data_IF_020875091537
#
_entry.id   IF_020875091537
#
_cell.length_a   1.000
_cell.length_b   1.000
_cell.length_c   1.000
_cell.angle_alpha   90.00
_cell.angle_beta   90.00
_cell.angle_gamma   90.00
#
_symmetry.space_group_name_H-M   'P 1'
#
loop_
_entity.id
_entity.type
_entity.pdbx_description
1 polymer ?
#
# COMPACT_ATOMS: atom_id res chain seq x y z
N UNK A 1 5.84 3.30 -9.75
CA UNK A 1 4.60 2.56 -9.87
C UNK A 1 3.75 2.30 -8.90
N UNK A 2 2.71 2.34 -9.10
CA UNK A 2 1.74 2.20 -8.10
C UNK A 2 1.47 0.37 -7.39
N UNK A 3 0.94 0.64 -5.96
CA UNK A 3 1.36 -0.56 -5.33
C UNK A 3 -0.57 -0.57 -4.80
N UNK A 4 -1.28 -1.84 -5.39
CA UNK A 4 -2.17 -1.59 -4.11
C UNK A 4 -2.06 -2.77 -2.71
N UNK A 5 -2.56 -2.13 -1.67
CA UNK A 5 -2.30 -2.77 -0.73
C UNK A 5 -3.63 -3.40 0.02
N UNK A 6 -3.63 -4.69 0.16
CA UNK A 6 -5.32 -5.03 1.04
C UNK A 6 -5.06 -5.49 1.89
N UNK A 7 -5.86 -6.53 3.24
CA UNK A 7 -6.19 -6.67 4.49
C UNK A 7 -5.63 -6.26 4.94
N UNK A 8 -5.63 -4.67 5.57
CA UNK A 8 -4.65 -3.90 6.05
C UNK A 8 -5.62 -4.01 7.57
N UNK A 9 -4.72 -3.65 8.45
CA UNK A 9 -5.01 -3.37 10.09
C UNK A 9 -5.50 -2.45 9.69
N UNK A 10 -7.04 -1.98 10.42
CA UNK A 10 -7.59 -0.75 10.67
C UNK A 10 -7.23 0.32 11.45
N UNK A 11 -6.40 0.25 12.08
CA UNK A 11 -5.76 1.01 13.27
C UNK A 11 -4.42 1.26 12.32
N UNK A 12 -3.82 1.05 11.21
CA UNK A 12 -2.73 0.95 10.29
C UNK A 12 -2.95 2.69 9.67
N UNK A 13 -1.89 3.07 9.78
CA UNK A 13 -1.78 4.53 9.32
C UNK A 13 -0.91 5.04 8.17
N UNK A 14 -1.19 5.82 7.16
CA UNK A 14 -0.35 6.31 6.31
C UNK A 14 1.41 5.86 6.55
N UNK A 15 1.43 6.74 7.66
CA UNK A 15 2.61 6.82 8.15
C UNK A 15 3.51 5.61 8.32
N UNK A 16 2.81 4.46 8.91
CA UNK A 16 3.51 2.57 9.10
C UNK A 16 3.44 2.31 7.77
N UNK A 17 2.62 3.08 6.61
CA UNK A 17 2.46 2.28 5.70
C UNK A 17 3.98 2.86 4.86
N UNK A 18 4.17 4.09 4.60
CA UNK A 18 4.88 4.55 4.60
C UNK A 18 5.94 4.01 5.01
N UNK A 19 6.27 3.74 6.03
CA UNK A 19 7.70 2.84 6.52
C UNK A 19 7.89 2.08 6.00
N UNK A 20 7.31 1.25 5.79
CA UNK A 20 6.89 -0.35 5.63
C UNK A 20 8.06 -0.56 3.93
N UNK A 21 7.33 0.47 3.03
CA UNK A 21 7.32 0.46 2.00
C UNK A 21 9.19 0.97 1.84
N UNK A 22 9.15 2.26 2.44
CA UNK A 22 10.44 3.18 2.61
C UNK A 22 11.54 2.25 2.56
N UNK A 23 11.91 1.26 3.66
CA UNK A 23 12.94 0.45 3.19
C UNK A 23 13.31 -0.09 2.04
N UNK A 24 12.22 0.01 0.95
CA UNK A 24 12.97 -0.65 -0.17
C UNK A 24 13.17 0.37 -1.01
N UNK A 25 12.94 1.41 -1.07
CA UNK A 25 12.87 2.33 -1.65
C UNK A 25 12.31 4.23 -1.45
N UNK A 26 12.18 4.89 -2.15
CA UNK A 26 11.47 6.03 -1.94
C UNK A 26 10.33 5.51 -2.01
N UNK A 27 9.49 6.03 -1.62
CA UNK A 27 7.66 6.21 -1.46
C UNK A 27 7.45 7.89 -1.83
N UNK A 28 6.74 8.20 -2.87
CA UNK A 28 6.28 9.39 -3.32
C UNK A 28 4.59 9.64 -2.79
N UNK A 29 4.19 8.64 -2.33
CA UNK A 29 2.91 8.85 -1.92
C UNK A 29 2.47 7.36 -1.10
N UNK A 30 1.80 8.03 -0.27
CA UNK A 30 1.00 6.18 0.28
C UNK A 30 -0.84 7.41 0.63
N UNK A 31 -1.52 6.55 0.57
CA UNK A 31 -3.13 6.43 0.72
C UNK A 31 -3.60 5.48 1.15
N UNK A 32 -4.38 5.27 2.07
CA UNK A 32 -5.22 4.65 3.11
C UNK A 32 -6.21 5.15 2.49
N UNK A 33 -7.49 3.91 2.03
CA UNK A 33 -8.79 4.37 1.92
C UNK A 33 -9.34 4.54 2.93
N UNK A 34 -10.78 5.83 3.39
CA UNK A 34 -11.16 5.56 4.57
C UNK A 34 -12.83 5.50 3.79
N UNK A 35 -13.39 5.17 4.96
CA UNK A 35 -15.81 4.88 4.85
C UNK A 35 -15.47 6.34 4.50
N UNK A 36 -16.25 6.99 3.71
CA UNK A 36 -16.61 8.50 3.92
C UNK A 36 -17.83 8.60 5.26
N UNK A 37 -18.54 7.65 5.40
CA UNK A 37 -19.78 8.03 6.21
C UNK A 37 -19.07 7.69 7.54
N UNK A 38 -18.16 6.54 7.81
CA UNK A 38 -17.62 6.62 9.43
C UNK A 38 -16.27 6.52 9.62
N UNK A 39 -15.56 7.47 8.93
CA UNK A 39 -14.01 8.06 8.73
C UNK A 39 -13.08 6.76 9.28
N UNK A 40 -13.63 5.48 9.21
CA UNK A 40 -12.76 4.30 9.38
C UNK A 40 -11.88 3.85 8.25
N UNK A 41 -10.75 3.53 8.34
CA UNK A 41 -10.31 2.95 6.96
C UNK A 41 -10.48 1.33 6.15
N UNK A 42 -10.85 1.26 5.48
CA UNK A 42 -11.35 0.19 4.37
C UNK A 42 -10.50 -1.39 4.73
N UNK A 43 -9.46 -0.89 4.98
CA UNK A 43 -8.24 -1.87 4.91
C UNK A 43 -7.80 -1.73 3.68
N UNK A 44 -8.15 -1.48 2.82
CA UNK A 44 -6.84 -1.34 1.86
C UNK A 44 -6.52 0.23 1.05
N UNK A 45 -5.34 0.08 0.30
CA UNK A 45 -4.79 1.79 0.01
C UNK A 45 -3.89 1.38 -1.03
N UNK A 46 -3.22 2.24 -1.01
CA UNK A 46 -2.17 2.33 -2.14
C UNK A 46 -1.07 3.27 -1.72
N UNK A 47 0.32 3.07 -2.53
CA UNK A 47 1.40 3.02 -2.50
C UNK A 47 2.36 3.51 -3.23
N UNK A 48 2.85 4.91 -3.69
CA UNK A 48 3.54 4.69 -4.88
C UNK A 48 4.70 5.26 -5.14
N UNK A 49 5.66 4.19 -5.63
CA UNK A 49 6.93 4.11 -5.75
C UNK A 49 7.74 4.83 -7.06
N UNK A 50 8.31 5.59 -7.22
CA UNK A 50 9.03 5.76 -8.54
C UNK A 50 9.68 5.02 -9.48
N UNK A 51 10.68 4.21 -8.48
CA UNK A 51 11.22 3.16 -8.47
C UNK A 51 10.87 2.16 -8.53
N UNK A 52 10.59 1.55 -10.28
CA UNK A 52 10.50 0.21 -10.13
C UNK A 52 10.85 -1.16 -9.74
N UNK A 53 12.05 -1.22 -9.80
CA UNK A 53 12.76 -1.72 -9.13
C UNK A 53 12.43 -2.28 -7.76
N UNK A 54 12.34 -0.79 -6.90
CA UNK A 54 12.52 -0.69 -5.78
C UNK A 54 10.41 -1.52 -5.52
N UNK A 55 9.90 -1.11 -6.09
CA UNK A 55 8.41 -1.49 -6.08
C UNK A 55 8.41 -3.00 -5.96
N UNK A 56 9.05 -3.67 -7.32
CA UNK A 56 8.84 -5.09 -7.53
C UNK A 56 9.54 -5.87 -6.27
N UNK A 57 10.49 -5.40 -5.64
CA UNK A 57 11.33 -5.82 -4.44
C UNK A 57 10.20 -5.56 -2.74
N UNK A 58 9.71 -4.37 -3.33
CA UNK A 58 8.82 -4.18 -1.80
C UNK A 58 7.50 -5.33 -1.72
N UNK A 59 6.99 -5.49 -3.07
CA UNK A 59 5.98 -6.15 -3.75
C UNK A 59 6.56 -7.70 -2.98
N UNK A 60 7.38 -8.06 -3.76
CA UNK A 60 8.05 -9.39 -2.53
C UNK A 60 8.16 -9.96 -1.42
N UNK A 61 8.40 -8.61 -0.86
CA UNK A 61 8.79 -8.79 0.49
C UNK A 61 7.82 -8.70 1.28
N UNK A 62 6.78 -7.86 0.68
CA UNK A 62 5.67 -7.72 1.99
C UNK A 62 4.45 -8.02 1.68
N UNK A 63 4.17 -8.84 0.31
CA UNK A 63 3.16 -9.48 0.35
C UNK A 63 3.00 -10.83 1.30
N UNK A 64 1.91 -10.95 1.89
CA UNK A 64 2.08 -12.32 2.64
C UNK A 64 2.65 -11.85 4.42
N UNK A 65 3.20 -10.53 4.48
CA UNK A 65 4.16 -10.43 5.77
C UNK A 65 2.73 -9.91 6.71
N UNK A 66 3.08 -10.24 8.08
CA UNK A 66 2.25 -9.95 9.21
C UNK A 66 2.42 -8.87 9.53
N UNK A 67 1.32 -7.69 9.27
CA UNK A 67 1.49 -6.49 9.87
C UNK A 67 0.22 -6.26 10.94
N UNK A 68 0.75 -5.36 12.18
CA UNK A 68 -0.94 -5.51 13.02
C UNK A 68 -1.25 -6.73 13.70
N UNK A 69 -0.93 -8.18 13.27
CA UNK A 69 -1.83 -9.28 13.14
C UNK A 69 -2.34 -9.51 12.16
N UNK A 70 -2.54 -9.13 10.75
CA UNK A 70 -2.85 -9.75 9.37
C UNK A 70 -1.55 -9.58 8.34
N UNK A 71 -1.86 -10.66 7.71
CA UNK A 71 -0.79 -10.95 6.92
C UNK A 71 -1.90 -9.93 5.49
N UNK A 72 -0.76 -8.84 4.99
CA UNK A 72 -1.24 -8.22 4.05
C UNK A 72 -1.15 -8.23 3.12
N UNK A 73 -1.86 -8.08 1.59
CA UNK A 73 -1.34 -8.54 0.19
C UNK A 73 -1.20 -7.19 -0.32
N UNK A 74 -0.24 -7.40 -1.45
CA UNK A 74 0.69 -6.40 -2.25
C UNK A 74 0.82 -6.93 -3.25
N UNK A 75 0.27 -5.91 -4.14
CA UNK A 75 0.22 -6.36 -6.05
C UNK A 75 0.38 -5.04 -6.15
N UNK A 76 0.84 -5.49 -7.96
CA UNK A 76 0.94 -4.26 -8.75
C UNK A 76 -0.43 -3.67 -8.83
N UNK A 77 -0.37 -1.90 -8.62
CA UNK A 77 -2.36 -1.74 -9.09
C UNK A 77 -1.30 -0.77 -10.31
N UNK A 78 -2.59 -1.36 -11.55
CA UNK A 78 -2.71 -0.95 -12.65
C UNK A 78 -2.83 1.25 -12.48
N UNK A 79 -2.84 1.55 -12.98
CA UNK A 79 -2.81 3.13 -13.24
C UNK A 79 -4.12 3.36 -13.50
N UNK A 80 -4.94 4.05 -12.97
CA UNK A 80 -6.64 4.84 -13.53
C UNK A 80 -6.29 4.88 -15.07
N UNK A 81 -8.00 4.06 -15.50
CA UNK A 81 -7.63 3.92 -17.38
C UNK A 81 -8.00 5.05 -17.31
N UNK A 82 -7.26 5.92 -18.54
CA UNK A 82 -7.88 6.95 -19.18
C UNK A 82 -8.86 6.86 -19.80
N UNK A 83 -8.53 6.05 -20.98
CA UNK A 83 -9.17 5.81 -21.63
C UNK A 83 -9.42 5.48 -22.27
N UNK A 84 -9.36 5.58 -22.48
CA UNK A 84 -9.47 5.50 -22.96
C UNK A 84 -9.68 5.40 -24.09
#
# INVERSE_FOLDING_TARGET
MNIYVRNLNYSLKEDELSQLFGEFGEVSSVKIIKDKVTGRAKGFGFVEMPDDNAASEAISKINGSDVKGRAIQVEKALPPKSRD
#
